data_IF_349469071341
#
_entry.id   IF_349469071341
#
_cell.length_a   1.000
_cell.length_b   1.000
_cell.length_c   1.000
_cell.angle_alpha   90.00
_cell.angle_beta   90.00
_cell.angle_gamma   90.00
#
_symmetry.space_group_name_H-M   'P 1'
#
loop_
_entity.id
_entity.type
_entity.pdbx_description
1 polymer ?
#
# COMPACT_ATOMS: atom_id res chain seq x y z
N UNK A 1 -14.93 22.43 19.07
CA UNK A 1 -14.06 23.18 17.91
C UNK A 1 -12.25 22.99 18.08
N UNK A 2 -12.36 23.03 19.05
CA UNK A 2 -10.49 23.08 19.00
C UNK A 2 -10.31 21.38 18.32
N UNK A 3 -10.92 20.11 19.00
CA UNK A 3 -10.83 19.00 18.22
C UNK A 3 -10.53 18.69 16.89
N UNK A 4 -11.23 19.21 15.86
CA UNK A 4 -11.55 19.07 14.78
C UNK A 4 -10.11 19.74 13.71
N UNK A 5 -9.57 20.49 14.10
CA UNK A 5 -8.80 21.25 13.34
C UNK A 5 -7.87 20.83 13.98
N UNK A 6 -7.15 20.12 14.78
CA UNK A 6 -5.84 19.08 15.30
C UNK A 6 -6.13 17.84 14.22
N UNK A 7 -7.18 17.22 14.02
CA UNK A 7 -6.90 15.91 13.33
C UNK A 7 -6.38 16.43 11.90
N UNK A 8 -6.93 17.27 11.17
CA UNK A 8 -6.70 18.41 9.84
C UNK A 8 -4.74 18.49 9.83
N UNK A 9 -4.55 18.64 11.22
CA UNK A 9 -2.66 18.52 11.01
C UNK A 9 -2.00 17.37 11.35
N UNK A 10 -2.89 16.37 11.57
CA UNK A 10 -2.08 14.96 11.70
C UNK A 10 -2.30 14.19 10.49
N UNK A 11 -0.89 14.05 10.08
CA UNK A 11 -0.95 13.28 8.73
C UNK A 11 -0.37 11.66 9.21
N UNK A 12 -1.25 11.26 8.42
CA UNK A 12 -1.63 9.56 8.77
C UNK A 12 -0.21 8.89 7.62
N UNK A 13 -0.88 9.75 6.06
CA UNK A 13 0.12 8.84 5.31
C UNK A 13 0.92 10.30 4.95
N UNK A 14 2.05 9.89 4.55
CA UNK A 14 3.20 10.79 3.92
C UNK A 14 3.10 11.28 2.37
N UNK A 15 2.92 10.23 2.05
CA UNK A 15 3.33 10.10 0.44
C UNK A 15 2.12 10.32 -0.38
N UNK A 16 0.72 10.16 0.30
CA UNK A 16 -0.30 10.63 0.08
C UNK A 16 -1.30 11.75 0.30
N UNK A 17 -0.09 12.15 0.93
CA UNK A 17 -0.79 13.47 1.92
C UNK A 17 -1.95 13.21 2.85
N UNK A 18 -2.93 12.27 3.22
CA UNK A 18 -3.89 12.04 3.66
C UNK A 18 -3.73 12.40 5.30
N UNK A 19 -4.69 13.20 5.68
CA UNK A 19 -5.08 13.23 7.35
C UNK A 19 -5.45 12.30 8.07
N UNK A 20 -5.63 12.45 9.04
CA UNK A 20 -6.57 11.55 10.42
C UNK A 20 -8.01 11.92 10.07
N UNK A 21 -8.77 12.89 9.76
CA UNK A 21 -9.74 13.40 9.53
C UNK A 21 -10.49 12.59 8.28
N UNK A 22 -9.94 12.86 7.08
CA UNK A 22 -10.03 11.92 5.96
C UNK A 22 -10.37 10.65 6.17
N UNK A 23 -9.41 9.63 6.63
CA UNK A 23 -9.88 8.02 7.61
C UNK A 23 -10.92 8.06 7.92
N UNK A 24 -10.89 9.01 8.85
CA UNK A 24 -12.16 9.01 10.20
C UNK A 24 -13.50 9.64 9.38
N UNK A 25 -13.58 10.32 8.34
CA UNK A 25 -14.37 10.26 7.32
C UNK A 25 -15.47 9.43 6.57
N UNK A 26 -14.28 8.71 6.25
CA UNK A 26 -14.09 7.25 5.47
C UNK A 26 -15.04 6.61 6.05
N UNK A 27 -14.52 6.12 7.23
CA UNK A 27 -14.70 5.33 8.38
C UNK A 27 -16.34 5.86 8.37
N UNK A 28 -16.87 6.64 9.34
CA UNK A 28 -17.98 7.21 9.54
C UNK A 28 -18.63 6.83 7.91
N UNK A 29 -18.80 6.70 6.89
CA UNK A 29 -19.83 6.90 6.02
C UNK A 29 -20.28 5.15 5.86
N UNK A 30 -19.48 4.60 6.75
CA UNK A 30 -19.67 2.91 7.26
C UNK A 30 -18.96 1.91 6.39
N UNK A 31 -17.58 2.58 6.40
CA UNK A 31 -16.60 1.49 5.73
C UNK A 31 -15.08 1.01 7.05
N UNK A 32 -16.09 -0.51 6.89
CA UNK A 32 -15.52 -0.96 8.31
C UNK A 32 -14.03 -2.35 7.51
N UNK A 33 -13.54 -2.37 6.19
CA UNK A 33 -12.93 -3.41 5.74
C UNK A 33 -11.57 -2.80 5.28
N UNK A 34 -10.45 -3.02 5.77
CA UNK A 34 -8.98 -2.27 6.15
C UNK A 34 -8.72 -2.58 4.14
N UNK A 35 -9.16 -3.34 3.36
CA UNK A 35 -8.69 -2.96 1.68
C UNK A 35 -9.76 -2.15 1.00
N UNK A 36 -10.84 -1.83 1.74
CA UNK A 36 -11.78 -0.88 0.98
C UNK A 36 -11.14 0.61 1.70
N UNK A 37 -10.88 0.93 3.03
CA UNK A 37 -10.48 1.84 3.43
C UNK A 37 -9.17 2.53 2.68
N UNK A 38 -8.08 1.04 2.67
CA UNK A 38 -7.00 1.67 1.82
C UNK A 38 -7.32 2.04 -0.14
N UNK A 39 -8.74 1.08 -0.80
CA UNK A 39 -8.69 1.66 -1.92
C UNK A 39 -9.13 3.26 -2.14
N UNK A 40 -10.13 3.89 -0.86
CA UNK A 40 -11.03 4.97 -0.72
C UNK A 40 -9.63 6.56 -0.42
N UNK A 41 -8.95 5.69 0.41
CA UNK A 41 -7.72 6.49 0.60
C UNK A 41 -6.53 6.79 -0.04
N UNK A 42 -6.46 5.78 -0.59
CA UNK A 42 -5.40 5.34 -1.14
C UNK A 42 -4.00 5.13 -0.65
N UNK A 43 -4.24 5.35 0.56
CA UNK A 43 -3.00 4.95 2.31
C UNK A 43 -2.22 3.62 1.92
N UNK A 44 -0.57 3.48 1.83
CA UNK A 44 -0.45 2.51 1.30
C UNK A 44 -0.24 2.16 -0.01
N UNK A 45 -0.03 3.05 -0.87
CA UNK A 45 0.38 2.49 -2.22
C UNK A 45 1.22 3.59 -2.55
N UNK A 46 1.96 4.80 -1.72
CA UNK A 46 3.22 5.41 -2.12
C UNK A 46 4.14 5.06 -2.20
N UNK A 47 5.57 5.73 -2.52
CA UNK A 47 6.91 5.17 -3.05
C UNK A 47 7.20 3.84 -1.26
N UNK A 48 6.78 4.54 -0.05
CA UNK A 48 6.82 3.46 0.87
C UNK A 48 6.28 2.24 1.07
N UNK A 49 5.31 2.11 0.54
CA UNK A 49 4.62 0.62 0.22
C UNK A 49 3.52 0.85 1.47
N UNK A 50 3.13 1.61 1.95
CA UNK A 50 2.43 1.39 3.46
C UNK A 50 3.28 1.25 4.84
N UNK A 51 4.34 0.97 4.94
CA UNK A 51 5.54 1.06 5.98
C UNK A 51 5.33 1.03 7.03
N UNK A 52 5.13 2.94 6.93
CA UNK A 52 4.71 3.74 8.23
C UNK A 52 3.20 3.67 8.43
N UNK A 53 2.65 3.73 7.64
CA UNK A 53 0.66 4.20 7.52
C UNK A 53 0.38 3.16 7.43
N UNK A 54 0.29 1.97 7.20
CA UNK A 54 -0.50 0.77 7.48
C UNK A 54 -0.81 0.19 9.04
N UNK A 55 -0.03 0.02 9.76
CA UNK A 55 -0.50 -0.15 10.88
C UNK A 55 -0.97 1.11 12.17
N UNK A 56 -0.59 2.38 11.77
CA UNK A 56 -1.87 3.23 12.02
C UNK A 56 -3.31 3.26 11.57
N UNK A 57 -2.77 3.08 9.96
CA UNK A 57 -4.38 2.84 9.81
C UNK A 57 -5.74 1.71 10.38
N UNK A 58 -4.65 0.63 10.72
CA UNK A 58 -5.79 -0.28 11.29
C UNK A 58 -5.59 -0.32 12.69
N UNK A 59 -5.23 0.70 13.50
CA UNK A 59 -5.23 0.95 14.89
C UNK A 59 -6.35 1.93 14.55
N UNK A 60 -6.22 2.60 13.82
CA UNK A 60 -7.72 3.82 13.64
C UNK A 60 -8.87 3.54 13.28
N UNK A 61 -8.79 2.08 12.51
CA UNK A 61 -9.84 1.58 12.00
C UNK A 61 -10.12 0.47 13.32
N UNK A 62 -9.78 0.16 13.80
CA UNK A 62 -9.80 -1.06 14.79
C UNK A 62 -10.89 0.01 16.14
N UNK A 63 -10.39 1.36 16.54
CA UNK A 63 -11.01 1.95 17.04
C UNK A 63 -12.07 2.60 16.82
N UNK A 64 -12.33 3.11 15.70
CA UNK A 64 -13.43 3.50 15.32
C UNK A 64 -14.62 2.37 15.12
N UNK A 65 -13.89 1.40 14.86
CA UNK A 65 -15.15 -0.02 14.93
C UNK A 65 -15.09 -1.00 16.14
N UNK A 66 -14.80 -0.38 16.96
CA UNK A 66 -14.51 -1.23 18.32
C UNK A 66 -13.91 -2.85 18.19
N UNK A 67 -13.28 -2.92 17.65
CA UNK A 67 -12.51 -4.12 16.78
C UNK A 67 -11.32 -4.03 17.58
N UNK A 68 -10.94 -5.26 17.86
CA UNK A 68 -9.41 -5.59 17.85
C UNK A 68 -8.29 -5.54 16.63
N UNK A 69 -7.18 -4.94 16.77
CA UNK A 69 -6.13 -4.73 15.37
C UNK A 69 -6.26 -6.35 14.96
N UNK A 70 -6.06 -7.01 15.45
CA UNK A 70 -5.94 -8.33 14.81
C UNK A 70 -6.93 -9.11 13.78
N UNK A 71 -8.23 -8.80 14.56
CA UNK A 71 -9.50 -8.76 13.37
C UNK A 71 -10.01 -7.64 12.44
N UNK A 72 -8.56 -6.80 12.47
CA UNK A 72 -8.82 -5.75 11.42
C UNK A 72 -8.00 -6.59 10.47
N UNK A 73 -7.08 -6.71 10.74
CA UNK A 73 -5.82 -7.20 9.96
C UNK A 73 -4.99 -6.31 9.08
N UNK A 74 -4.04 -6.91 8.72
CA UNK A 74 -3.09 -6.11 7.47
C UNK A 74 -4.09 -6.40 5.89
N UNK A 75 -3.60 -5.26 5.28
CA UNK A 75 -3.73 -5.77 4.10
C UNK A 75 -2.57 -6.68 3.43
N UNK A 76 -2.62 -7.24 2.22
CA UNK A 76 -2.21 -8.11 1.64
C UNK A 76 -1.03 -7.94 0.73
N UNK A 77 -0.01 -7.88 1.79
CA UNK A 77 1.24 -7.50 1.19
C UNK A 77 1.62 -8.82 -0.50
N UNK A 78 2.52 -7.74 -1.08
CA UNK A 78 3.10 -7.58 -2.51
C UNK A 78 4.06 -8.02 -2.92
N UNK A 79 4.92 -9.18 -3.44
CA UNK A 79 5.96 -8.97 -3.96
C UNK A 79 6.20 -7.93 -5.18
N UNK A 80 7.63 -6.78 -4.99
CA UNK A 80 8.72 -7.16 -4.49
C UNK A 80 8.32 -5.73 -3.18
N UNK A 81 9.04 -6.14 -2.35
CA UNK A 81 8.73 -5.46 -1.17
C UNK A 81 9.51 -4.21 -1.05
N UNK A 82 10.36 -3.84 -2.00
CA UNK A 82 11.14 -2.65 -2.27
C UNK A 82 10.73 -2.50 -3.98
N UNK A 83 11.43 -1.32 -4.02
CA UNK A 83 11.53 -0.69 -5.87
C UNK A 83 12.74 -2.22 -6.16
N UNK A 84 12.10 -2.60 -7.32
CA UNK A 84 13.48 -3.35 -7.98
C UNK A 84 13.83 -2.98 -9.23
N UNK A 85 14.87 -2.20 -10.26
CA UNK A 85 14.61 -2.16 -11.30
C UNK A 85 14.49 -3.87 -11.89
N UNK A 86 13.85 -3.04 -13.38
CA UNK A 86 13.19 -4.24 -14.07
C UNK A 86 14.49 -5.57 -14.60
N UNK A 87 15.44 -4.81 -14.55
CA UNK A 87 16.44 -5.15 -15.00
C UNK A 87 16.98 -6.47 -14.16
N UNK A 88 16.79 -6.57 -13.09
CA UNK A 88 17.28 -7.26 -11.72
C UNK A 88 16.02 -8.43 -11.69
N UNK A 89 15.08 -8.43 -12.59
CA UNK A 89 14.32 -9.32 -12.77
C UNK A 89 14.37 -10.12 -13.94
N UNK A 90 15.55 -9.66 -14.44
CA UNK A 90 15.56 -10.28 -16.14
C UNK A 90 16.42 -11.39 -15.83
N UNK A 91 16.14 -13.02 -16.19
CA UNK A 91 16.80 -14.77 -15.93
C UNK A 91 16.87 -14.82 -17.35
N UNK A 92 17.28 -15.95 -17.52
CA UNK A 92 17.59 -16.56 -18.72
C UNK A 92 16.19 -17.56 -18.70
N UNK A 93 15.82 -16.80 -20.09
CA UNK A 93 14.41 -17.95 -20.49
C UNK A 93 14.79 -19.38 -20.61
N UNK A 94 16.07 -20.08 -20.77
CA UNK A 94 16.29 -21.44 -20.53
C UNK A 94 16.59 -22.06 -19.55
N UNK A 95 17.20 -21.17 -18.43
CA UNK A 95 17.20 -21.61 -17.39
C UNK A 95 15.34 -22.05 -16.11
N UNK A 96 14.70 -20.73 -16.58
CA UNK A 96 13.45 -20.58 -15.57
C UNK A 96 12.38 -21.80 -16.32
N UNK A 97 12.40 -22.41 -17.82
CA UNK A 97 11.78 -22.98 -18.61
C UNK A 97 12.58 -23.37 -19.99
N UNK A 98 12.81 -24.69 -19.25
CA UNK A 98 14.12 -25.19 -20.54
C UNK A 98 12.88 -26.44 -21.44
N UNK A 99 13.07 -25.49 -22.96
CA UNK A 99 12.67 -25.92 -23.92
C UNK A 99 12.17 -25.28 -24.54
N UNK A 100 11.63 -24.15 -24.15
CA UNK A 100 11.30 -22.85 -25.04
C UNK A 100 11.99 -21.77 -25.59
N UNK A 101 12.98 -22.03 -26.40
CA UNK A 101 14.40 -21.39 -26.83
C UNK A 101 13.59 -20.39 -27.79
N UNK A 102 12.48 -20.89 -28.14
CA UNK A 102 11.78 -19.93 -29.35
C UNK A 102 11.39 -18.62 -28.88
N UNK A 103 11.35 -18.64 -27.90
CA UNK A 103 10.55 -17.01 -27.18
C UNK A 103 11.40 -15.89 -26.77
N UNK A 104 12.11 -15.67 -27.96
CA UNK A 104 13.63 -14.34 -27.95
C UNK A 104 13.27 -13.31 -27.02
N UNK A 105 13.88 -13.22 -26.20
CA UNK A 105 13.59 -12.00 -25.09
C UNK A 105 13.40 -10.62 -26.64
N UNK A 106 12.48 -9.86 -26.82
CA UNK A 106 12.61 -9.03 -27.35
C UNK A 106 13.45 -7.34 -26.60
N UNK A 107 14.87 -7.59 -26.91
CA UNK A 107 15.41 -6.44 -27.45
C UNK A 107 15.15 -5.63 -26.24
N UNK A 108 16.45 -5.65 -25.63
CA UNK A 108 17.11 -4.14 -24.39
C UNK A 108 17.03 -3.33 -25.56
N UNK A 109 17.17 -2.11 -24.39
CA UNK A 109 17.52 -0.34 -25.01
C UNK A 109 17.70 -0.14 -23.43
N UNK A 110 19.03 -0.41 -22.60
CA UNK A 110 20.15 0.67 -22.92
C UNK A 110 20.38 1.67 -22.52
N UNK A 111 21.09 2.19 -21.54
CA UNK A 111 21.78 3.44 -21.33
C UNK A 111 22.03 3.70 -20.03
N UNK A 112 23.45 4.33 -19.85
CA UNK A 112 24.49 4.14 -19.78
C UNK A 112 25.10 3.74 -18.30
#
# INVERSE_FOLDING_TARGET
MTDQADEDRIIICRCRNVTLREVKEIIAMGVTDIETLKRMTKVGTGICQGKTCLDLLVRILARETGRSPEEVGLPTLRTPVVPVEMGALETDIEEVLPGKSHLKSRGGAGSP
#
